data_IF_824556021276
#
_entry.id   IF_824556021276
#
_cell.length_a   1.000
_cell.length_b   1.000
_cell.length_c   1.000
_cell.angle_alpha   90.00
_cell.angle_beta   90.00
_cell.angle_gamma   90.00
#
_symmetry.space_group_name_H-M   'P 1'
#
loop_
_entity.id
_entity.type
_entity.pdbx_description
1 polymer ?
#
# COMPACT_ATOMS: atom_id res chain seq x y z
N UNK A 1 -4.74 -4.12 6.24
CA UNK A 1 -3.11 -4.51 5.60
C UNK A 1 -3.09 -5.52 4.59
N UNK A 2 -2.30 -5.77 3.85
CA UNK A 2 -1.25 -6.67 3.52
C UNK A 2 0.02 -7.34 4.63
N UNK A 3 0.00 -6.86 5.30
CA UNK A 3 0.87 -7.34 6.66
C UNK A 3 -0.35 -8.78 6.91
N UNK A 4 -1.06 -9.20 6.57
CA UNK A 4 -2.30 -10.95 6.82
C UNK A 4 -1.55 -11.77 6.04
N UNK A 5 -1.06 -11.31 5.11
CA UNK A 5 0.21 -12.19 4.13
C UNK A 5 1.61 -12.41 4.65
N UNK A 6 1.94 -13.29 4.53
CA UNK A 6 3.63 -13.40 4.79
C UNK A 6 4.14 -13.26 3.42
N UNK A 7 4.05 -12.89 2.09
CA UNK A 7 4.82 -12.74 1.27
C UNK A 7 5.47 -13.65 0.47
N UNK A 8 5.10 -14.98 0.51
CA UNK A 8 5.76 -16.19 -0.20
C UNK A 8 5.16 -16.70 -0.89
N UNK A 9 3.94 -15.98 -1.55
CA UNK A 9 2.91 -16.03 -2.81
C UNK A 9 3.11 -15.07 -3.80
N UNK A 10 2.89 -14.95 -5.06
CA UNK A 10 3.16 -13.97 -6.09
C UNK A 10 1.83 -13.19 -6.32
N UNK A 11 0.81 -13.77 -5.60
CA UNK A 11 -0.10 -12.27 -5.62
C UNK A 11 -1.36 -12.70 -4.76
N UNK A 12 -1.76 -11.91 -3.79
CA UNK A 12 -3.03 -12.10 -2.88
C UNK A 12 -3.96 -11.74 -2.99
N UNK A 13 -5.58 -11.98 -3.44
CA UNK A 13 -6.99 -11.68 -3.34
C UNK A 13 -8.02 -11.94 -2.35
N UNK A 14 -8.71 -11.65 -2.16
CA UNK A 14 -9.64 -11.52 -1.14
C UNK A 14 -10.09 -12.80 -0.63
N UNK A 15 -9.99 -14.16 -1.24
CA UNK A 15 -10.00 -15.07 -1.32
C UNK A 15 -8.80 -16.03 -0.07
N UNK A 16 -7.68 -15.43 -0.41
CA UNK A 16 -6.42 -15.88 0.11
C UNK A 16 -6.23 -15.56 1.87
N UNK A 17 -5.94 -17.54 2.19
CA UNK A 17 -6.16 -17.70 3.55
C UNK A 17 -4.79 -16.69 3.91
N UNK A 18 -4.93 -16.19 5.27
CA UNK A 18 -4.52 -15.01 6.45
C UNK A 18 -3.01 -16.57 6.80
N UNK A 19 -1.67 -15.85 5.99
CA UNK A 19 -0.17 -16.80 6.80
C UNK A 19 0.74 -15.90 6.95
N UNK A 20 0.43 -15.23 7.58
CA UNK A 20 1.20 -14.08 8.35
C UNK A 20 1.56 -15.20 9.81
N UNK A 21 3.41 -14.60 9.97
CA UNK A 21 3.47 -15.20 11.43
C UNK A 21 4.12 -14.42 12.47
N UNK A 22 3.65 -13.04 11.88
CA UNK A 22 3.86 -12.05 12.84
C UNK A 22 3.04 -11.64 13.64
N UNK A 23 3.60 -11.14 14.99
CA UNK A 23 2.16 -10.59 15.83
C UNK A 23 1.36 -9.60 14.80
N UNK A 24 2.01 -8.19 14.93
CA UNK A 24 1.26 -7.77 13.98
C UNK A 24 0.42 -8.12 12.72
N UNK A 25 0.70 -8.66 12.14
CA UNK A 25 -0.44 -9.49 10.75
C UNK A 25 -1.48 -9.99 11.09
N UNK A 26 -1.45 -11.43 12.91
CA UNK A 26 -1.83 -11.97 13.55
C UNK A 26 -3.07 -11.11 14.23
N UNK A 27 -2.93 -10.06 14.74
CA UNK A 27 -3.73 -9.16 15.40
C UNK A 27 -4.65 -8.40 14.48
N UNK A 28 -3.94 -8.12 13.08
CA UNK A 28 -4.58 -7.37 11.88
C UNK A 28 -5.64 -8.38 11.43
N UNK A 29 -5.36 -10.01 11.12
CA UNK A 29 -6.08 -10.56 10.86
C UNK A 29 -7.75 -11.07 11.82
N UNK A 30 -7.30 -10.95 13.08
CA UNK A 30 -8.39 -11.23 13.78
C UNK A 30 -9.35 -10.30 14.13
N UNK A 31 -9.21 -8.62 13.52
CA UNK A 31 -9.42 -7.76 13.45
C UNK A 31 -10.50 -7.38 12.04
N UNK A 32 -10.13 -8.31 10.97
CA UNK A 32 -11.30 -8.43 10.28
C UNK A 32 -12.20 -9.11 10.51
N UNK A 33 -13.69 -8.35 10.35
CA UNK A 33 -15.28 -8.71 10.93
C UNK A 33 -16.00 -9.18 9.98
N UNK A 34 -16.15 -10.34 9.42
CA UNK A 34 -16.70 -10.76 8.78
C UNK A 34 -18.44 -11.11 8.89
N UNK A 35 -19.01 -9.85 9.00
CA UNK A 35 -20.49 -9.49 9.57
C UNK A 35 -21.16 -8.54 8.55
N UNK A 36 -22.57 -9.09 8.28
CA UNK A 36 -23.45 -7.81 6.93
C UNK A 36 -23.12 -6.29 7.09
N UNK A 37 -22.85 -5.50 8.35
CA UNK A 37 -22.84 -4.53 8.68
C UNK A 37 -21.51 -4.33 8.58
N UNK A 38 -20.29 -4.50 8.07
CA UNK A 38 -18.61 -4.13 8.33
C UNK A 38 -18.36 -4.46 7.04
N UNK A 39 -17.63 -3.86 6.71
CA UNK A 39 -16.96 -3.89 5.71
C UNK A 39 -15.22 -3.52 5.42
N UNK A 40 -14.60 -4.14 5.16
CA UNK A 40 -13.23 -4.50 5.26
C UNK A 40 -12.57 -3.98 4.02
N UNK A 41 -12.08 -2.72 3.53
CA UNK A 41 -10.76 -2.19 2.94
C UNK A 41 -9.44 -2.67 3.09
N UNK A 42 -9.19 -3.86 2.28
CA UNK A 42 -7.91 -4.06 2.49
C UNK A 42 -7.05 -3.46 1.58
N UNK A 43 -5.97 -2.99 2.08
CA UNK A 43 -4.52 -2.42 1.72
C UNK A 43 -3.38 -2.29 2.10
N UNK A 44 -2.16 -1.99 1.60
CA UNK A 44 -0.97 -2.15 1.89
C UNK A 44 -1.48 0.06 2.16
N UNK A 45 -0.56 0.77 3.32
CA UNK A 45 -0.58 2.14 3.58
C UNK A 45 0.66 2.50 3.98
N UNK A 46 1.37 3.98 3.03
CA UNK A 46 2.14 4.76 3.38
C UNK A 46 1.63 6.46 3.38
N UNK A 47 2.66 6.84 4.41
CA UNK A 47 2.02 8.56 4.55
C UNK A 47 2.96 9.01 5.27
N UNK A 48 2.83 10.01 6.07
CA UNK A 48 3.98 10.64 6.65
C UNK A 48 3.25 10.21 8.53
N UNK A 49 3.88 9.98 9.22
CA UNK A 49 3.28 9.94 10.65
C UNK A 49 3.41 11.52 11.72
N UNK A 50 2.37 11.64 12.26
CA UNK A 50 2.25 12.99 13.34
C UNK A 50 3.01 12.73 14.47
N UNK A 51 3.35 11.47 14.69
CA UNK A 51 4.00 10.73 16.64
C UNK A 51 4.47 9.71 15.45
N UNK A 52 5.84 9.52 16.83
CA UNK A 52 6.64 8.67 16.18
C UNK A 52 7.72 7.99 15.39
N UNK A 53 7.81 8.55 14.18
CA UNK A 53 8.92 8.61 12.67
C UNK A 53 8.73 7.76 12.43
N UNK A 54 8.65 6.51 12.84
CA UNK A 54 8.97 4.94 12.33
C UNK A 54 8.06 4.11 11.29
N UNK A 55 7.33 5.20 10.50
CA UNK A 55 6.94 4.79 8.75
C UNK A 55 7.90 4.91 7.90
N UNK A 56 8.19 3.92 6.96
CA UNK A 56 8.59 4.48 5.81
C UNK A 56 9.07 5.37 5.73
N UNK A 57 7.87 6.53 5.28
CA UNK A 57 8.15 7.79 4.63
C UNK A 57 8.84 8.82 5.76
N UNK A 58 9.00 8.51 6.90
CA UNK A 58 9.36 9.28 8.31
C UNK A 58 10.84 8.92 8.55
N UNK A 59 11.13 7.44 8.22
CA UNK A 59 12.81 7.14 8.30
C UNK A 59 13.44 7.50 7.10
N UNK A 60 12.78 7.09 5.87
CA UNK A 60 12.94 8.11 4.51
C UNK A 60 13.76 9.46 4.82
N UNK A 61 12.84 10.19 5.37
CA UNK A 61 12.96 11.85 5.36
C UNK A 61 14.04 12.17 6.67
N UNK A 62 13.91 11.16 7.65
CA UNK A 62 14.92 11.51 8.62
C UNK A 62 16.31 11.08 7.95
N UNK A 63 16.58 10.72 7.40
CA UNK A 63 18.02 10.02 6.22
C UNK A 63 18.51 12.05 6.07
N UNK A 64 19.93 11.66 6.88
CA UNK A 64 21.01 12.68 6.40
C UNK A 64 20.76 13.10 4.59
N UNK A 65 20.91 14.37 3.73
CA UNK A 65 21.15 14.53 2.42
C UNK A 65 22.38 14.27 2.33
N UNK A 66 22.24 13.36 1.35
CA UNK A 66 23.56 12.50 0.84
C UNK A 66 23.36 11.67 0.77
N UNK A 67 22.86 10.96 1.47
CA UNK A 67 22.77 9.37 2.66
C UNK A 67 22.85 8.34 1.52
N UNK A 68 23.45 7.16 1.48
CA UNK A 68 23.41 5.94 0.64
C UNK A 68 22.44 5.23 1.45
N UNK A 69 21.59 4.71 0.73
CA UNK A 69 20.27 3.89 1.16
C UNK A 69 20.24 2.67 0.71
N UNK A 70 20.06 1.15 0.73
CA UNK A 70 19.78 -0.28 0.18
C UNK A 70 18.10 0.12 -0.28
N UNK A 71 17.94 -0.03 -1.26
CA UNK A 71 16.73 -0.37 -2.02
C UNK A 71 16.26 -1.92 -2.18
N UNK A 72 15.86 -3.08 -2.18
CA UNK A 72 15.28 -3.96 -2.19
C UNK A 72 14.83 -4.11 -3.65
N UNK A 73 15.20 -4.92 -4.50
CA UNK A 73 14.57 -5.39 -5.71
C UNK A 73 14.33 -6.43 -5.64
N UNK A 74 14.24 -7.10 -4.86
CA UNK A 74 13.36 -8.14 -4.61
C UNK A 74 11.69 -8.73 -3.68
N UNK A 75 11.61 -6.98 -3.01
CA UNK A 75 10.64 -6.80 -2.07
C UNK A 75 9.37 -5.86 -2.74
N UNK A 76 8.48 -6.90 -3.39
CA UNK A 76 7.21 -5.72 -4.17
C UNK A 76 5.91 -5.55 -3.47
N UNK A 77 5.17 -4.40 -3.64
CA UNK A 77 4.64 -3.42 -2.95
C UNK A 77 3.84 -2.57 -3.94
N UNK A 78 1.92 -2.52 -3.73
CA UNK A 78 1.35 -2.15 -4.45
C UNK A 78 0.28 -1.34 -3.73
N UNK A 79 0.84 -0.59 -2.45
CA UNK A 79 -0.32 0.38 -1.23
C UNK A 79 -0.66 1.13 -1.89
N UNK A 80 -1.13 2.03 -1.39
CA UNK A 80 -2.34 3.43 -1.57
C UNK A 80 -0.92 4.76 -0.55
N UNK A 81 -1.35 6.07 -1.09
CA UNK A 81 -0.91 6.87 0.39
C UNK A 81 -2.20 7.10 0.97
N UNK A 82 -1.80 7.65 2.93
CA UNK A 82 -3.19 8.05 3.49
C UNK A 82 -3.70 8.72 2.68
N UNK A 83 -3.14 9.88 1.97
CA UNK A 83 -4.24 10.77 1.53
C UNK A 83 -5.17 10.15 0.67
N UNK A 84 -4.93 9.30 -0.32
CA UNK A 84 -5.25 8.70 -1.38
C UNK A 84 -6.56 8.03 -0.97
N UNK A 85 -6.29 6.71 -0.16
CA UNK A 85 -7.06 6.29 1.22
C UNK A 85 -7.92 6.75 1.37
N UNK A 86 -7.43 8.08 2.24
CA UNK A 86 -8.83 9.16 2.66
C UNK A 86 -10.10 9.44 1.53
N UNK A 87 -9.90 9.77 0.58
CA UNK A 87 -10.45 10.29 -0.66
C UNK A 87 -10.96 9.04 -0.92
N UNK A 88 -10.65 7.93 -0.88
CA UNK A 88 -11.49 6.78 -1.45
C UNK A 88 -12.56 6.59 -0.47
N UNK A 89 -12.41 6.64 0.75
CA UNK A 89 -13.29 6.76 2.01
C UNK A 89 -14.67 7.66 1.69
N UNK A 90 -13.78 9.17 1.78
CA UNK A 90 -14.51 10.21 1.63
C UNK A 90 -15.66 9.51 0.04
N UNK A 91 -15.30 9.22 -1.26
CA UNK A 91 -15.76 8.53 -1.96
C UNK A 91 -16.59 7.73 -2.02
N UNK A 92 -16.66 6.68 -0.91
CA UNK A 92 -17.69 5.51 -1.16
C UNK A 92 -18.70 6.02 0.04
N UNK A 93 -18.31 6.73 1.46
CA UNK A 93 -19.22 6.99 1.83
C UNK A 93 -20.06 8.04 0.96
N UNK A 94 -19.67 9.47 0.67
CA UNK A 94 -20.66 10.14 -0.11
C UNK A 94 -21.71 10.05 -1.24
N UNK A 95 -20.94 8.77 -2.22
CA UNK A 95 -21.90 8.10 -3.63
C UNK A 95 -22.27 7.01 -3.06
N UNK A 96 -22.20 6.52 -1.79
CA UNK A 96 -22.90 5.22 -1.00
C UNK A 96 -23.08 4.09 -2.06
N UNK A 97 -21.60 3.54 -2.64
CA UNK A 97 -20.97 2.84 -3.11
C UNK A 97 -21.10 1.46 -2.63
N UNK A 98 -22.02 0.56 -2.86
CA UNK A 98 -22.78 -0.79 -2.26
C UNK A 98 -20.91 -1.58 -2.34
N UNK A 99 -20.21 -2.24 -1.32
CA UNK A 99 -19.45 -2.98 -1.08
C UNK A 99 -19.53 -4.42 -0.73
N UNK A 100 -18.94 -5.30 -1.12
CA UNK A 100 -18.44 -6.91 -0.51
C UNK A 100 -18.19 -6.11 1.14
N UNK A 101 -18.19 -7.64 1.53
CA UNK A 101 -17.69 -7.72 2.78
C UNK A 101 -16.57 -7.41 3.25
N UNK A 102 -15.58 -7.88 1.81
CA UNK A 102 -14.26 -7.59 2.22
C UNK A 102 -13.83 -7.31 0.53
N UNK A 103 -12.78 -6.37 0.03
CA UNK A 103 -12.20 -5.97 -1.23
C UNK A 103 -10.92 -5.28 -1.05
N UNK A 104 -9.94 -5.36 -1.55
CA UNK A 104 -8.86 -5.14 -1.70
C UNK A 104 -8.89 -3.73 -2.64
N UNK A 105 -8.11 -2.74 -1.98
CA UNK A 105 -8.38 -1.39 -2.81
C UNK A 105 -7.24 -1.50 -3.22
N UNK A 106 -6.72 -1.71 -4.34
CA UNK A 106 -5.48 -1.80 -5.40
C UNK A 106 -4.74 -1.15 -6.65
N UNK A 107 -4.17 -0.13 -6.70
CA UNK A 107 -3.76 1.03 -7.67
C UNK A 107 -3.20 0.43 -8.94
N UNK A 108 -2.68 1.11 -9.81
CA UNK A 108 -3.01 0.49 -11.47
C UNK A 108 -1.33 -0.37 -11.38
N UNK A 109 -0.50 -0.28 -10.53
CA UNK A 109 0.67 -1.17 -10.48
C UNK A 109 1.17 -1.39 -9.63
N UNK A 110 2.51 -2.39 -9.37
CA UNK A 110 3.38 -2.30 -8.29
C UNK A 110 4.87 -2.12 -8.70
N UNK A 111 5.61 -1.37 -7.35
CA UNK A 111 7.07 -1.40 -7.29
C UNK A 111 7.96 -2.25 -6.58
N UNK A 112 9.21 -2.05 -7.17
CA UNK A 112 9.85 -2.78 -5.93
C UNK A 112 10.06 -1.83 -4.60
N UNK A 113 10.85 -1.97 -3.45
CA UNK A 113 10.79 -1.59 -2.39
C UNK A 113 12.11 -0.54 -2.71
N UNK A 114 13.07 -0.83 -3.77
CA UNK A 114 13.89 -0.16 -4.50
C UNK A 114 13.66 1.29 -5.55
N UNK A 115 12.42 0.44 -6.31
CA UNK A 115 11.98 1.89 -7.00
C UNK A 115 10.75 2.82 -6.41
N UNK A 116 10.02 2.42 -5.18
CA UNK A 116 9.34 3.09 -3.80
C UNK A 116 10.56 4.06 -3.63
N UNK A 117 11.85 3.76 -3.48
CA UNK A 117 12.36 4.93 -2.61
C UNK A 117 13.16 5.74 -3.49
N UNK A 118 12.97 5.15 -4.92
CA UNK A 118 13.47 6.39 -6.12
C UNK A 118 12.59 7.22 -6.03
N UNK A 119 11.14 6.96 -6.19
CA UNK A 119 9.81 7.70 -6.21
C UNK A 119 9.93 8.68 -4.86
N UNK A 120 10.08 8.34 -3.68
CA UNK A 120 10.23 9.01 -2.67
C UNK A 120 11.55 10.20 -2.47
N UNK A 121 12.60 9.88 -3.67
CA UNK A 121 13.93 10.40 -3.34
C UNK A 121 13.83 11.69 -4.30
N UNK A 122 12.77 11.41 -5.24
CA UNK A 122 12.29 12.42 -6.44
C UNK A 122 11.46 13.97 -5.62
N UNK A 123 10.40 13.29 -5.21
CA UNK A 123 9.22 13.72 -4.60
C UNK A 123 10.17 15.07 -3.37
N UNK A 124 11.26 14.10 -2.50
CA UNK A 124 11.29 14.68 -1.69
C UNK A 124 12.76 15.75 -1.78
N UNK A 125 13.29 15.86 -3.04
CA UNK A 125 14.52 16.25 -3.19
C UNK A 125 15.84 15.89 -2.46
N UNK A 126 15.66 14.89 -1.57
CA UNK A 126 16.97 14.40 -0.94
C UNK A 126 18.37 13.76 -1.45
N UNK A 127 17.99 13.70 -2.88
CA UNK A 127 19.49 13.65 -3.79
C UNK A 127 20.23 12.10 -2.87
N UNK A 128 19.60 11.40 -2.34
CA UNK A 128 20.15 10.16 -2.16
C UNK A 128 20.88 9.38 -2.76
N UNK A 129 21.40 9.02 -2.54
CA UNK A 129 21.99 7.34 -3.59
C UNK A 129 21.38 6.45 -2.72
N UNK A 130 20.21 5.90 -4.11
CA UNK A 130 19.88 4.71 -3.63
C UNK A 130 20.42 3.18 -4.11
N UNK A 131 20.94 2.57 -3.59
CA UNK A 131 21.39 1.35 -4.01
C UNK A 131 20.60 0.41 -4.52
N UNK A 132 21.19 -0.70 -5.45
CA UNK A 132 20.34 -2.01 -5.77
C UNK A 132 20.90 -2.92 -4.83
N UNK A 133 19.92 -3.63 -3.77
CA UNK A 133 19.93 -4.51 -2.98
C UNK A 133 18.84 -5.97 -3.03
N UNK A 134 19.52 -6.40 -3.39
CA UNK A 134 18.91 -8.17 -3.46
C UNK A 134 18.83 -8.77 -1.63
N UNK A 135 17.58 -8.73 -0.99
CA UNK A 135 17.67 -9.78 0.30
C UNK A 135 17.86 -11.23 -0.36
N UNK A 136 18.15 -12.15 0.77
CA UNK A 136 18.39 -13.52 0.38
C UNK A 136 16.66 -14.09 0.60
N UNK A 137 16.10 -13.53 1.11
CA UNK A 137 14.61 -13.80 1.31
C UNK A 137 13.70 -12.81 0.23
N UNK A 138 12.85 -13.01 -0.74
CA UNK A 138 12.38 -12.52 -1.55
C UNK A 138 10.49 -12.72 -1.05
N UNK A 139 10.38 -10.92 -0.74
CA UNK A 139 8.85 -10.74 -0.02
C UNK A 139 7.89 -10.00 -1.84
N UNK A 140 6.80 -10.81 -1.90
CA UNK A 140 5.30 -10.11 -2.71
C UNK A 140 4.17 -10.10 -1.52
N UNK A 141 3.65 -8.70 -0.88
CA UNK A 141 2.71 -8.73 -0.41
C UNK A 141 1.74 -8.26 -1.36
N UNK A 142 1.84 -8.33 -2.56
CA UNK A 142 1.04 -7.27 -3.54
C UNK A 142 0.02 -7.88 -3.39
N UNK A 143 -1.36 -7.11 -3.47
CA UNK A 143 -2.82 -7.55 -3.77
C UNK A 143 -3.10 -6.72 -5.10
N UNK A 144 -4.08 -7.89 -5.55
CA UNK A 144 -5.18 -8.43 -6.66
C UNK A 144 -6.75 -8.21 -6.07
N UNK A 145 -7.41 -7.60 -6.84
CA UNK A 145 -8.97 -7.74 -6.61
C UNK A 145 -9.45 -8.51 -6.86
N UNK A 146 -10.37 -9.46 -6.88
CA UNK A 146 -11.48 -9.95 -7.54
C UNK A 146 -12.99 -8.82 -7.78
N UNK A 147 -12.89 -7.86 -7.73
CA UNK A 147 -13.53 -6.76 -7.73
C UNK A 147 -13.12 -5.51 -8.08
N UNK A 148 -12.40 -6.34 -9.80
CA UNK A 148 -11.90 -5.17 -10.34
C UNK A 148 -12.65 -4.10 -11.16
N UNK A 149 -13.81 -4.54 -11.68
CA UNK A 149 -14.97 -3.13 -12.17
C UNK A 149 -14.89 -2.21 -10.88
N UNK A 150 -15.72 -2.73 -9.52
CA UNK A 150 -15.92 -2.28 -8.13
C UNK A 150 -14.22 -0.98 -8.10
N UNK A 151 -13.55 -1.79 -7.54
CA UNK A 151 -12.19 -0.72 -7.92
C UNK A 151 -11.84 0.16 -8.87
N UNK A 152 -11.70 -0.25 -9.93
CA UNK A 152 -12.27 0.77 -10.99
C UNK A 152 -13.31 2.01 -10.73
N UNK A 153 -14.44 1.73 -10.43
CA UNK A 153 -15.78 2.80 -10.14
C UNK A 153 -15.17 3.70 -8.93
N UNK A 154 -14.67 3.03 -7.95
CA UNK A 154 -14.47 3.69 -6.82
C UNK A 154 -12.90 5.23 -7.20
N UNK A 155 -12.20 4.11 -8.02
CA UNK A 155 -11.29 5.25 -8.47
C UNK A 155 -11.46 5.99 -9.47
N UNK A 156 -12.72 5.88 -10.27
CA UNK A 156 -13.19 6.96 -11.02
C UNK A 156 -13.79 8.17 -10.46
N UNK A 157 -14.66 7.71 -9.22
CA UNK A 157 -15.48 8.41 -8.84
C UNK A 157 -14.76 9.38 -7.55
N UNK A 158 -12.95 9.03 -7.75
CA UNK A 158 -12.23 10.20 -6.65
C UNK A 158 -11.84 11.18 -7.82
N UNK A 159 -11.06 11.95 -7.23
CA UNK A 159 -10.16 13.41 -7.78
C UNK A 159 -9.48 12.97 -8.52
N UNK A 160 -8.77 11.59 -9.17
CA UNK A 160 -7.87 10.59 -9.68
C UNK A 160 -8.51 10.36 -10.90
N UNK A 161 -9.76 10.46 -11.18
CA UNK A 161 -10.60 10.00 -12.29
C UNK A 161 -10.32 8.65 -13.17
N UNK A 162 -9.38 8.04 -12.58
CA UNK A 162 -9.07 6.11 -12.77
C UNK A 162 -8.62 5.87 -11.77
N UNK A 163 -7.55 4.53 -12.01
CA UNK A 163 -6.80 4.21 -11.06
C UNK A 163 -5.82 4.65 -11.33
N UNK A 164 -5.02 5.14 -10.01
CA UNK A 164 -3.87 5.53 -10.06
C UNK A 164 -2.47 5.13 -9.77
N UNK A 165 -1.04 5.49 -11.32
CA UNK A 165 0.33 4.92 -10.31
C UNK A 165 0.42 5.07 -8.72
N UNK A 166 1.14 4.13 -8.32
CA UNK A 166 2.12 4.65 -7.16
C UNK A 166 2.77 6.09 -7.38
N UNK A 167 3.06 5.86 -8.55
CA UNK A 167 4.05 7.26 -8.59
C UNK A 167 3.04 8.69 -8.54
N UNK A 168 2.28 8.61 -8.96
CA UNK A 168 0.76 9.56 -9.18
C UNK A 168 0.20 9.77 -7.69
N UNK A 169 0.14 9.36 -6.80
CA UNK A 169 -0.07 9.29 -5.59
C UNK A 169 0.62 9.79 -4.72
N UNK A 170 2.12 9.34 -4.42
CA UNK A 170 3.40 10.04 -3.79
C UNK A 170 3.64 11.28 -3.90
N UNK A 171 3.14 11.59 -5.91
CA UNK A 171 3.41 13.22 -5.52
C UNK A 171 2.22 14.44 -5.20
N UNK A 172 1.16 13.46 -4.79
CA UNK A 172 0.08 14.10 -4.28
C UNK A 172 0.63 14.31 -2.46
N UNK A 173 1.31 13.41 -2.22
CA UNK A 173 1.62 13.50 -0.09
C UNK A 173 1.82 15.15 -0.33
#
# INVERSE_FOLDING_TARGET
TDCVFSGNSKEYDEDSKHDCDDVYGKTKSLGEINSKNYFNLRCSIIGEEIKSHKSLISWFISNKKGSSLNGFVNHEWNGVTTKAFAKIIYTIIKSKVKLPNMIHIVPKNKVTKYKLLEILNRKFKKNFKIKKFKSNVSINRTLKTKHNKLNYLIWKKTEFKKIPTIERMILEI
#
